data_IF_209546929358
#
_entry.id   IF_209546929358
#
_cell.length_a   1.000
_cell.length_b   1.000
_cell.length_c   1.000
_cell.angle_alpha   90.00
_cell.angle_beta   90.00
_cell.angle_gamma   90.00
#
_symmetry.space_group_name_H-M   'P 1'
#
loop_
_entity.id
_entity.type
_entity.pdbx_description
1 polymer ?
#
# COMPACT_ATOMS: atom_id res chain seq x y z
N UNK A 1 -11.24 -30.62 10.18
CA UNK A 1 -10.31 -30.36 11.12
C UNK A 1 -8.77 -29.62 10.25
N UNK A 2 -8.86 -28.68 10.32
CA UNK A 2 -7.41 -27.62 9.37
C UNK A 2 -8.31 -26.48 8.83
N UNK A 3 -8.70 -25.63 9.73
CA UNK A 3 -8.91 -24.35 9.87
C UNK A 3 -7.55 -23.95 9.71
N UNK A 4 -7.12 -23.17 8.42
CA UNK A 4 -5.59 -21.99 8.75
C UNK A 4 -6.16 -21.35 9.71
N UNK A 5 -5.72 -21.36 10.72
CA UNK A 5 -6.02 -20.23 11.81
C UNK A 5 -4.34 -19.10 11.35
N UNK A 6 -4.85 -17.85 12.15
CA UNK A 6 -4.08 -16.82 12.15
C UNK A 6 -2.50 -17.31 12.57
N UNK A 7 -2.56 -18.62 13.67
CA UNK A 7 -1.11 -18.88 13.67
C UNK A 7 -0.52 -19.63 12.91
N UNK A 8 -0.82 -20.37 11.50
CA UNK A 8 -0.84 -21.35 10.66
C UNK A 8 -0.30 -19.95 10.24
N UNK A 9 -0.73 -19.37 9.49
CA UNK A 9 -0.34 -18.35 8.21
C UNK A 9 0.54 -17.73 8.93
N UNK A 10 1.13 -17.02 10.25
CA UNK A 10 1.64 -16.33 10.67
C UNK A 10 3.25 -17.35 10.61
N UNK A 11 3.07 -18.38 10.42
CA UNK A 11 4.37 -19.93 10.20
C UNK A 11 4.98 -19.78 9.43
N UNK A 12 4.14 -19.85 8.05
CA UNK A 12 3.96 -19.60 6.53
C UNK A 12 4.83 -18.71 6.40
N UNK A 13 4.31 -17.33 6.78
CA UNK A 13 4.90 -15.82 6.82
C UNK A 13 6.17 -15.92 7.08
N UNK A 14 6.69 -16.34 8.51
CA UNK A 14 7.98 -16.53 8.64
C UNK A 14 8.73 -17.26 7.79
N UNK A 15 8.63 -18.25 7.47
CA UNK A 15 8.93 -19.56 6.18
C UNK A 15 9.15 -18.28 4.93
N UNK A 16 8.17 -17.85 4.50
CA UNK A 16 8.50 -16.96 2.85
C UNK A 16 9.30 -15.64 3.43
N UNK A 17 9.35 -15.31 4.79
CA UNK A 17 9.75 -14.25 4.57
C UNK A 17 11.85 -14.73 5.33
N UNK A 18 11.77 -15.77 5.66
CA UNK A 18 13.47 -16.31 5.65
C UNK A 18 14.02 -16.27 3.75
N UNK A 19 12.81 -17.07 3.06
CA UNK A 19 13.22 -16.93 1.46
C UNK A 19 13.35 -15.93 0.85
N UNK A 20 11.93 -14.76 1.37
CA UNK A 20 11.98 -14.09 0.44
C UNK A 20 12.55 -12.19 0.82
N UNK A 21 12.81 -12.51 2.47
CA UNK A 21 13.50 -10.98 2.85
C UNK A 21 12.38 -10.41 3.26
N UNK A 22 12.74 -9.94 5.09
CA UNK A 22 11.79 -9.11 5.55
C UNK A 22 11.47 -7.53 4.65
N UNK A 23 12.44 -7.09 3.13
CA UNK A 23 12.70 -5.92 2.58
C UNK A 23 11.75 -6.34 1.13
N UNK A 24 11.33 -7.51 1.11
CA UNK A 24 10.78 -7.75 -0.42
C UNK A 24 9.42 -7.63 -0.12
N UNK A 25 8.64 -7.53 0.76
CA UNK A 25 7.31 -7.59 1.10
C UNK A 25 6.61 -5.98 0.64
N UNK A 26 7.29 -4.94 1.55
CA UNK A 26 7.17 -3.62 1.10
C UNK A 26 7.39 -3.29 0.01
N UNK A 27 8.45 -3.31 -0.75
CA UNK A 27 8.79 -3.37 -2.03
C UNK A 27 7.72 -3.68 -2.83
N UNK A 28 7.58 -5.06 -2.70
CA UNK A 28 6.42 -5.65 -3.86
C UNK A 28 4.82 -5.19 -3.00
N UNK A 29 4.40 -4.79 -2.08
CA UNK A 29 3.21 -4.29 -1.38
C UNK A 29 3.42 -3.06 -1.71
N UNK A 30 4.06 -2.12 -2.11
CA UNK A 30 4.30 -0.80 -2.37
C UNK A 30 4.15 -0.47 -3.94
N UNK A 31 4.24 -1.33 -4.89
CA UNK A 31 4.43 -2.23 -6.54
C UNK A 31 3.13 -2.24 -6.79
N UNK A 32 2.15 -3.16 -6.15
CA UNK A 32 1.04 -3.82 -6.04
C UNK A 32 -0.02 -2.59 -5.28
N UNK A 33 -0.01 -2.19 -4.36
CA UNK A 33 -0.62 -1.29 -3.81
C UNK A 33 -0.88 0.09 -4.86
N UNK A 34 0.22 0.62 -5.63
CA UNK A 34 0.40 1.66 -6.56
C UNK A 34 -0.55 1.41 -7.78
N UNK A 35 -0.82 -0.33 -8.60
CA UNK A 35 -1.13 -0.70 -8.86
C UNK A 35 -2.67 -0.88 -8.79
N UNK A 36 -3.00 -0.92 -7.63
CA UNK A 36 -4.67 -1.08 -7.04
C UNK A 36 -5.05 -0.05 -6.78
N UNK A 37 -4.36 1.40 -6.52
CA UNK A 37 -4.61 1.96 -6.29
C UNK A 37 -4.69 3.04 -7.57
N UNK A 38 -4.71 2.66 -8.82
CA UNK A 38 -4.45 2.98 -10.30
C UNK A 38 -5.66 2.35 -10.79
N UNK A 39 -6.03 0.97 -10.98
CA UNK A 39 -6.11 0.16 -11.40
C UNK A 39 -8.30 1.19 -10.63
N UNK A 40 -7.87 1.14 -9.18
CA UNK A 40 -9.43 1.66 -8.86
C UNK A 40 -9.70 2.95 -9.06
N UNK A 41 -8.93 3.76 -9.49
CA UNK A 41 -9.04 5.05 -9.73
C UNK A 41 -9.63 4.88 -11.37
N UNK A 42 -9.45 4.18 -12.34
CA UNK A 42 -9.63 3.52 -13.24
C UNK A 42 -10.96 3.35 -13.41
N UNK A 43 -11.50 2.30 -12.47
CA UNK A 43 -12.76 1.39 -12.51
C UNK A 43 -13.57 2.82 -11.70
N UNK A 44 -13.15 3.84 -10.41
CA UNK A 44 -14.13 4.56 -10.03
C UNK A 44 -14.25 5.95 -11.09
N UNK A 45 -13.60 6.07 -12.26
CA UNK A 45 -13.73 7.48 -12.59
C UNK A 45 -14.56 7.91 -13.87
N UNK A 46 -15.42 6.65 -13.52
CA UNK A 46 -17.11 7.15 -14.01
C UNK A 46 -17.84 8.52 -13.16
N UNK A 47 -17.36 8.29 -11.95
CA UNK A 47 -18.16 9.83 -11.34
C UNK A 47 -17.07 10.02 -10.48
N UNK A 48 -16.98 11.02 -9.94
CA UNK A 48 -16.15 12.61 -9.64
C UNK A 48 -14.94 12.43 -9.75
N UNK A 49 -14.22 13.87 -9.47
CA UNK A 49 -13.26 14.34 -9.41
C UNK A 49 -11.86 14.12 -8.35
N UNK A 50 -10.63 14.71 -9.35
CA UNK A 50 -9.35 14.46 -9.17
C UNK A 50 -9.28 15.14 -7.22
N UNK A 51 -8.95 14.22 -6.34
CA UNK A 51 -8.56 14.76 -4.87
C UNK A 51 -7.38 14.65 -5.08
N UNK A 52 -6.88 16.13 -5.56
CA UNK A 52 -5.09 16.79 -5.14
C UNK A 52 -5.23 16.26 -3.94
N UNK A 53 -4.46 15.50 -3.75
CA UNK A 53 -3.27 15.44 -2.09
C UNK A 53 -2.78 16.50 -2.40
N UNK A 54 -2.84 17.72 -1.89
CA UNK A 54 -2.07 18.71 -1.66
C UNK A 54 -1.73 18.50 0.18
N UNK A 55 -0.33 18.42 -0.44
CA UNK A 55 0.70 18.17 0.80
C UNK A 55 2.10 18.74 0.70
N UNK A 56 2.12 19.82 0.28
CA UNK A 56 4.07 20.07 0.55
C UNK A 56 3.61 22.13 0.70
N UNK A 57 4.08 22.27 2.29
CA UNK A 57 4.78 23.35 2.20
C UNK A 57 4.55 25.10 1.84
N UNK A 58 3.55 25.63 2.35
CA UNK A 58 3.93 27.05 2.21
C UNK A 58 3.18 28.02 4.16
N UNK A 59 3.71 26.91 4.91
CA UNK A 59 3.89 27.80 5.97
C UNK A 59 5.43 28.23 6.21
N UNK A 60 5.72 29.30 5.74
CA UNK A 60 7.10 29.92 6.06
C UNK A 60 7.18 30.79 4.72
N UNK A 61 6.57 32.01 5.26
CA UNK A 61 7.16 33.32 5.12
C UNK A 61 7.00 34.19 4.09
N UNK A 62 7.03 35.58 3.05
CA UNK A 62 6.61 36.60 4.71
C UNK A 62 5.64 37.67 3.54
N UNK A 63 5.18 38.69 3.89
CA UNK A 63 5.57 39.96 3.89
C UNK A 63 4.56 40.45 4.62
N UNK A 64 5.50 41.68 5.68
CA UNK A 64 5.60 43.16 5.65
C UNK A 64 4.31 44.09 5.58
#
# INVERSE_FOLDING_TARGET
>A
MFGLGVPELIIILVVALIIFGPGKLPEIGGALGRGIRDFKRSFEGRDDEPKKVEGNDESSRPSA
#
